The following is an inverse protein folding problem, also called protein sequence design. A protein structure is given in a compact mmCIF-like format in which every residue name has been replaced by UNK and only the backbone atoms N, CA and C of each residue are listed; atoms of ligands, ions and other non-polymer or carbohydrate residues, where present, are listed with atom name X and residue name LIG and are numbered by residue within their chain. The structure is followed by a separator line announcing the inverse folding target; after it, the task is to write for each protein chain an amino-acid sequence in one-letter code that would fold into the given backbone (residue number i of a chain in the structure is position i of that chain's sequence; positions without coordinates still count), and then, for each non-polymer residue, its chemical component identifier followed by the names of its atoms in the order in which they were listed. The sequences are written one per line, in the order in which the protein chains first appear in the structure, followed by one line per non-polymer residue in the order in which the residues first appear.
data_IF_965405604005
#
_entry.id   IF_965405604005
#
_cell.length_a   1.000
_cell.length_b   1.000
_cell.length_c   1.000
_cell.angle_alpha   90.00
_cell.angle_beta   90.00
_cell.angle_gamma   90.00
#
_symmetry.space_group_name_H-M   'P 1'
#
loop_
_entity.id
_entity.type
_entity.pdbx_description
1 polymer ?
#
# COMPACT_ATOMS: atom_id res chain seq x y z
N UNK A 1 40.86 5.60 -4.84
CA UNK A 1 39.55 6.74 -4.68
C UNK A 1 39.15 6.18 -3.37
N UNK A 2 39.13 7.06 -2.51
CA UNK A 2 39.19 6.70 -1.24
C UNK A 2 37.40 6.74 -0.89
N UNK A 3 36.58 5.59 -0.34
CA UNK A 3 35.53 5.29 -0.11
C UNK A 3 34.96 6.80 1.48
N UNK A 4 34.39 7.13 1.26
CA UNK A 4 33.73 8.09 2.89
C UNK A 4 33.61 7.00 3.51
N UNK A 5 34.19 7.24 4.55
CA UNK A 5 34.17 6.47 5.94
C UNK A 5 32.46 7.30 6.48
N UNK A 6 31.15 6.59 7.13
CA UNK A 6 30.46 6.84 7.45
C UNK A 6 30.65 6.91 8.93
N UNK A 7 30.70 7.79 9.28
CA UNK A 7 30.25 7.96 11.18
C UNK A 7 29.00 7.07 11.36
N UNK A 8 28.82 6.39 12.19
CA UNK A 8 28.10 6.04 12.66
C UNK A 8 27.07 7.07 13.38
N UNK A 9 25.55 7.34 13.01
CA UNK A 9 24.32 8.33 13.74
C UNK A 9 24.22 7.86 15.23
N UNK A 10 24.05 8.88 15.84
CA UNK A 10 23.49 8.70 17.31
C UNK A 10 22.63 7.39 17.64
N UNK A 11 22.82 6.29 18.42
CA UNK A 11 22.07 5.43 18.60
C UNK A 11 20.62 5.60 18.84
N UNK A 12 19.88 5.16 18.04
CA UNK A 12 18.36 5.35 18.63
C UNK A 12 18.41 4.51 20.41
N UNK A 13 17.20 4.46 21.05
CA UNK A 13 16.90 4.36 21.81
C UNK A 13 16.40 2.91 21.79
N UNK A 14 17.45 2.02 21.85
CA UNK A 14 17.01 0.23 21.34
C UNK A 14 16.39 0.10 22.32
N UNK A 15 14.98 -0.82 21.71
CA UNK A 15 13.56 -0.94 22.82
C UNK A 15 13.77 -1.97 23.46
N UNK A 16 15.52 -2.98 23.15
CA UNK A 16 15.77 -4.31 24.12
C UNK A 16 14.97 -5.44 23.73
N UNK A 17 14.52 -5.35 22.79
CA UNK A 17 14.34 -6.56 21.92
C UNK A 17 14.81 -6.89 21.06
N UNK A 18 15.09 -8.61 20.91
CA UNK A 18 15.41 -8.72 20.00
C UNK A 18 15.11 -8.25 18.40
N UNK A 19 15.54 -8.48 17.75
CA UNK A 19 14.95 -8.63 15.86
C UNK A 19 14.14 -9.61 16.04
N UNK A 20 12.96 -9.51 14.78
CA UNK A 20 12.29 -10.49 14.68
C UNK A 20 12.83 -11.07 13.43
N UNK A 21 13.40 -9.96 12.71
CA UNK A 21 14.03 -10.48 11.12
C UNK A 21 15.85 -9.80 11.37
N UNK A 22 16.52 -10.33 10.60
CA UNK A 22 17.89 -10.15 11.47
C UNK A 22 18.48 -8.73 9.34
N UNK A 23 17.88 -9.54 8.63
CA UNK A 23 18.27 -8.94 7.31
C UNK A 23 17.27 -8.48 6.54
N UNK A 24 16.37 -7.14 6.98
CA UNK A 24 14.80 -7.25 6.40
C UNK A 24 15.95 -6.71 4.38
N UNK A 25 15.09 -7.23 3.31
CA UNK A 25 15.15 -6.52 2.45
C UNK A 25 14.41 -5.71 1.94
N UNK A 26 14.29 -4.22 1.04
CA UNK A 26 12.93 -3.81 0.77
C UNK A 26 13.33 -3.86 -0.62
N UNK A 27 12.60 -3.77 -1.36
CA UNK A 27 12.35 -3.29 -3.27
C UNK A 27 11.49 -2.11 -3.40
N UNK A 28 11.81 -1.03 -3.62
CA UNK A 28 10.96 0.02 -3.45
C UNK A 28 10.68 0.74 -2.23
N UNK A 29 11.55 2.22 -2.13
CA UNK A 29 11.68 3.48 -1.11
C UNK A 29 10.98 4.23 -1.42
N UNK A 30 9.40 3.89 -1.91
CA UNK A 30 8.55 5.11 -1.74
C UNK A 30 7.74 5.25 -0.66
N UNK A 31 6.77 6.21 -0.24
CA UNK A 31 6.13 6.55 0.95
C UNK A 31 5.92 5.15 2.31
N UNK A 32 5.63 4.03 1.25
CA UNK A 32 5.57 2.63 2.42
C UNK A 32 6.89 2.12 2.54
N UNK A 33 7.60 1.77 1.36
CA UNK A 33 8.77 0.81 1.63
C UNK A 33 9.90 1.81 3.26
N UNK A 34 9.84 2.86 2.42
CA UNK A 34 10.63 3.87 3.45
C UNK A 34 9.95 4.67 4.56
N UNK A 35 8.70 4.14 4.94
CA UNK A 35 7.63 3.79 6.38
C UNK A 35 8.65 2.68 6.96
N UNK A 36 8.83 1.78 6.00
CA UNK A 36 8.85 0.21 6.78
C UNK A 36 10.18 0.41 7.57
N UNK A 37 11.26 0.66 6.08
CA UNK A 37 12.72 1.11 6.45
C UNK A 37 13.08 1.80 8.30
N UNK A 38 11.96 3.34 7.78
CA UNK A 38 12.43 4.03 9.33
C UNK A 38 12.50 3.51 10.28
N UNK A 39 11.05 2.96 10.41
CA UNK A 39 10.53 1.88 11.75
C UNK A 39 11.18 0.80 11.82
N UNK A 40 11.44 -0.03 11.34
CA UNK A 40 12.58 -0.69 11.27
C UNK A 40 14.07 -0.50 11.91
N UNK A 41 14.80 0.60 11.40
CA UNK A 41 15.97 0.93 11.62
C UNK A 41 15.43 1.46 13.72
N UNK A 42 14.49 2.36 13.37
CA UNK A 42 14.30 3.02 14.94
C UNK A 42 14.04 1.43 15.94
N UNK A 43 13.23 0.77 15.52
CA UNK A 43 13.11 -0.41 16.25
C UNK A 43 13.74 -1.64 16.88
N UNK A 44 14.78 -2.15 15.78
CA UNK A 44 15.90 -2.52 15.48
C UNK A 44 16.87 -2.22 15.05
N UNK A 45 17.82 -1.45 15.96
CA UNK A 45 19.29 -1.21 15.76
C UNK A 45 19.96 -2.10 15.11
N UNK A 46 19.58 -3.12 15.21
CA UNK A 46 21.07 -3.88 14.91
C UNK A 46 20.79 -5.04 13.63
N UNK A 47 19.14 -4.92 13.43
CA UNK A 47 18.98 -5.76 12.03
C UNK A 47 19.51 -4.95 10.49
N UNK A 48 20.18 -5.45 9.66
CA UNK A 48 20.09 -4.93 8.83
C UNK A 48 19.37 -4.18 7.88
N UNK A 49 18.84 -3.16 7.20
CA UNK A 49 18.25 -2.99 6.20
C UNK A 49 18.38 -2.49 5.24
N UNK A 50 18.70 -3.31 4.01
CA UNK A 50 18.99 -3.49 2.54
C UNK A 50 18.25 -3.21 1.77
N UNK A 51 18.22 -2.08 0.91
CA UNK A 51 17.45 -1.43 0.02
C UNK A 51 17.52 -1.48 -2.03
N UNK A 52 16.80 -1.82 -2.18
CA UNK A 52 16.90 -1.69 -3.93
C UNK A 52 15.82 -0.67 -4.42
N UNK A 53 16.07 0.43 -5.21
CA UNK A 53 15.60 1.63 -5.85
C UNK A 53 16.59 1.99 -6.62
N UNK A 54 15.86 3.07 -7.32
CA UNK A 54 16.95 4.36 -8.04
C UNK A 54 18.38 4.70 -7.26
N UNK A 55 19.08 5.39 -8.14
CA UNK A 55 20.66 6.20 -7.34
C UNK A 55 19.84 7.33 -6.33
N UNK A 56 19.01 7.97 -7.13
CA UNK A 56 18.78 9.20 -6.18
C UNK A 56 17.75 9.14 -5.13
N UNK A 57 16.74 8.11 -4.96
CA UNK A 57 16.60 7.62 -3.66
C UNK A 57 16.70 7.03 -2.52
N UNK A 58 17.78 6.13 -3.02
CA UNK A 58 18.87 5.04 -2.68
C UNK A 58 19.90 6.74 -1.32
N UNK A 59 20.16 7.63 -2.47
CA UNK A 59 21.41 8.54 -1.88
C UNK A 59 20.34 9.14 -0.73
N UNK A 60 19.20 9.69 -1.18
CA UNK A 60 18.23 10.24 0.33
C UNK A 60 18.07 9.17 1.34
N UNK A 61 17.56 8.12 1.06
CA UNK A 61 17.12 7.26 1.63
C UNK A 61 18.91 6.92 3.30
N UNK A 62 19.87 6.98 2.10
CA UNK A 62 20.73 7.35 3.36
C UNK A 62 21.15 8.20 3.96
N UNK A 63 20.79 9.50 3.59
CA UNK A 63 21.10 10.88 4.29
C UNK A 63 19.85 10.61 5.61
N UNK A 64 18.47 9.90 5.22
CA UNK A 64 17.64 9.71 5.76
C UNK A 64 18.54 9.01 7.37
N UNK A 65 19.34 7.68 7.38
CA UNK A 65 19.79 7.05 7.89
C UNK A 65 17.91 6.06 8.16
N UNK A 66 17.47 5.52 6.98
CA UNK A 66 16.65 4.87 6.75
C UNK A 66 17.22 3.19 6.07
N UNK A 67 18.09 3.57 5.53
CA UNK A 67 19.03 1.61 5.63
C UNK A 67 20.12 2.15 5.74
N UNK A 68 20.93 0.63 5.66
CA UNK A 68 22.36 0.22 5.83
C UNK A 68 23.09 0.24 4.84
N UNK A 69 22.65 -0.90 4.12
CA UNK A 69 23.06 -0.78 2.15
C UNK A 69 22.17 -0.40 1.67
N UNK A 70 22.70 -0.11 0.14
CA UNK A 70 21.62 1.02 -0.79
C UNK A 70 22.60 -0.26 -2.26
N UNK A 71 21.89 -0.44 -2.88
CA UNK A 71 22.24 -0.67 -4.39
C UNK A 71 20.69 -1.16 -5.73
N UNK A 72 21.50 -0.22 -6.73
CA UNK A 72 20.60 -0.27 -7.48
C UNK A 72 19.72 -1.91 -8.36
N UNK A 73 20.82 -2.95 -7.97
CA UNK A 73 21.18 -4.17 -8.34
C UNK A 73 20.61 -5.01 -6.79
N UNK A 74 19.17 -5.74 -7.53
CA UNK A 74 18.58 -6.88 -6.32
C UNK A 74 19.45 -7.81 -5.97
N UNK A 75 21.15 -8.03 -6.62
CA UNK A 75 21.75 -8.82 -6.15
C UNK A 75 22.36 -8.92 -4.46
N UNK A 76 22.01 -7.21 -4.47
CA UNK A 76 22.47 -7.30 -2.52
C UNK A 76 21.46 -8.32 -1.61
N UNK A 77 20.06 -9.14 -1.66
CA UNK A 77 19.05 -9.50 -1.31
C UNK A 77 19.55 -10.47 -0.82
N UNK A 78 20.80 -10.94 -1.72
CA UNK A 78 21.25 -12.80 -1.78
C UNK A 78 21.33 -13.40 -0.09
N UNK A 79 21.22 -12.65 1.23
CA UNK A 79 21.00 -13.27 2.21
C UNK A 79 19.99 -12.82 3.42
N UNK A 80 18.84 -12.10 2.81
CA UNK A 80 17.70 -11.82 3.37
C UNK A 80 16.52 -12.55 3.83
N UNK A 81 16.31 -12.31 4.94
CA UNK A 81 14.96 -13.63 6.14
C UNK A 81 13.98 -12.76 5.93
N UNK A 82 14.18 -12.14 4.82
CA UNK A 82 12.21 -11.04 4.88
C UNK A 82 12.53 -9.76 3.87
N UNK A 83 12.19 -10.44 2.82
CA UNK A 83 11.90 -9.15 1.61
C UNK A 83 10.34 -8.67 1.18
N UNK A 84 10.35 -7.22 0.99
CA UNK A 84 9.46 -6.60 1.12
C UNK A 84 9.26 -5.66 -0.07
N UNK A 85 8.87 -6.24 -0.86
CA UNK A 85 8.17 -5.48 -2.29
C UNK A 85 7.12 -4.36 -2.44
N UNK A 86 7.87 -3.50 -2.20
CA UNK A 86 7.20 -2.21 -2.01
C UNK A 86 6.52 -1.19 -3.32
N UNK A 87 7.29 -1.52 -4.37
CA UNK A 87 7.08 -1.52 -5.96
C UNK A 87 5.42 -1.08 -6.32
N UNK A 88 5.53 -0.47 -7.25
CA UNK A 88 4.12 -0.73 -8.06
C UNK A 88 3.89 -2.52 -8.24
N UNK A 89 2.54 -2.36 -7.94
CA UNK A 89 2.12 -4.10 -8.34
C UNK A 89 2.66 -4.82 -9.46
N UNK A 90 2.15 -4.38 -10.51
CA UNK A 90 3.00 -5.13 -11.65
C UNK A 90 4.40 -5.62 -11.23
N UNK A 91 5.22 -4.54 -11.04
CA UNK A 91 6.39 -4.41 -11.22
C UNK A 91 6.85 -5.59 -9.85
N UNK A 92 6.17 -5.90 -8.83
CA UNK A 92 6.15 -6.49 -7.42
C UNK A 92 5.86 -8.11 -8.41
N UNK A 93 5.12 -8.02 -9.20
CA UNK A 93 4.72 -9.63 -10.06
C UNK A 93 6.11 -9.62 -10.86
N UNK A 94 6.80 -8.83 -11.43
CA UNK A 94 7.83 -9.18 -12.18
C UNK A 94 9.00 -9.10 -11.34
N UNK A 95 9.34 -8.85 -10.48
CA UNK A 95 10.11 -9.20 -9.04
C UNK A 95 10.10 -10.41 -8.72
N UNK A 96 8.52 -11.20 -8.62
CA UNK A 96 8.61 -12.36 -7.78
C UNK A 96 9.24 -13.49 -8.79
N UNK A 97 8.89 -12.96 -10.40
CA UNK A 97 9.64 -14.02 -11.17
C UNK A 97 11.28 -14.35 -11.31
N UNK A 98 11.68 -13.19 -10.47
CA UNK A 98 13.44 -13.25 -11.42
C UNK A 98 13.97 -13.34 -9.25
N UNK A 99 12.61 -13.42 -8.44
CA UNK A 99 13.52 -13.42 -7.35
C UNK A 99 14.58 -14.28 -6.90
N UNK A 100 14.72 -15.75 -6.60
CA UNK A 100 15.08 -16.70 -6.97
C UNK A 100 16.62 -16.35 -7.61
N UNK A 101 16.75 -15.74 -8.32
CA UNK A 101 18.26 -15.45 -8.70
C UNK A 101 18.84 -14.63 -7.72
N UNK A 102 17.88 -14.15 -7.02
CA UNK A 102 18.60 -12.88 -6.19
C UNK A 102 19.13 -13.18 -4.66
N UNK A 103 17.72 -14.07 -4.12
CA UNK A 103 17.71 -14.23 -3.10
C UNK A 103 18.40 -15.64 -2.76
N UNK A 104 19.14 -16.26 -2.50
CA UNK A 104 19.86 -17.52 -1.92
C UNK A 104 19.39 -18.16 -1.02
N UNK A 105 18.77 -17.93 -0.02
CA UNK A 105 18.77 -18.23 1.67
C UNK A 105 16.94 -18.80 1.42
N UNK A 106 16.60 -19.27 2.67
CA UNK A 106 14.85 -19.42 2.86
C UNK A 106 14.64 -17.95 3.47
N UNK A 107 13.50 -17.10 3.14
CA UNK A 107 13.06 -16.13 3.65
C UNK A 107 11.38 -16.03 3.16
N UNK A 108 11.06 -15.17 4.28
CA UNK A 108 9.57 -15.09 3.91
C UNK A 108 9.47 -13.60 2.91
N UNK A 109 8.65 -13.50 2.25
CA UNK A 109 8.47 -12.74 1.09
C UNK A 109 7.09 -11.95 1.55
N UNK A 110 6.98 -10.70 1.35
CA UNK A 110 5.58 -9.64 1.37
C UNK A 110 5.59 -8.95 0.49
N UNK A 111 4.60 -8.26 0.09
CA UNK A 111 4.31 -7.18 -0.76
C UNK A 111 3.75 -6.12 0.31
N UNK A 112 3.24 -4.64 -0.46
CA UNK A 112 2.80 -4.00 0.34
C UNK A 112 1.76 -3.36 -0.80
N UNK A 113 1.29 -3.79 -2.23
CA UNK A 113 0.52 -3.83 -3.30
C UNK A 113 -1.10 -3.33 -2.82
N UNK A 114 -1.65 -2.83 -3.29
CA UNK A 114 -2.84 -2.10 -2.92
C UNK A 114 -4.44 -3.54 -3.59
N UNK A 115 -4.06 -4.39 -4.67
CA UNK A 115 -4.51 -5.34 -4.98
C UNK A 115 -4.17 -6.65 -4.75
N UNK A 116 -4.62 -7.62 -4.53
CA UNK A 116 -3.85 -9.10 -3.49
C UNK A 116 -4.04 -10.17 -4.93
N UNK A 117 -5.55 -10.47 -5.78
CA UNK A 117 -5.18 -11.88 -6.26
C UNK A 117 -3.70 -11.99 -7.34
N UNK A 118 -3.54 -11.25 -7.69
CA UNK A 118 -2.39 -11.29 -9.07
C UNK A 118 -1.18 -11.66 -8.87
N UNK A 119 -0.89 -10.74 -7.72
CA UNK A 119 0.24 -10.72 -6.79
C UNK A 119 0.57 -12.15 -5.82
N UNK A 120 -0.55 -12.53 -5.60
CA UNK A 120 -0.69 -14.44 -4.78
C UNK A 120 -0.35 -15.24 -5.58
N UNK A 121 -1.06 -15.07 -7.22
CA UNK A 121 -1.19 -16.12 -8.20
C UNK A 121 0.11 -16.02 -8.56
N UNK A 122 1.08 -14.98 -9.24
CA UNK A 122 2.17 -15.06 -9.16
C UNK A 122 3.03 -15.84 -8.15
N UNK A 123 2.99 -15.70 -7.00
CA UNK A 123 3.71 -15.77 -6.09
C UNK A 123 3.80 -17.21 -5.79
N UNK A 124 3.04 -18.28 -6.50
CA UNK A 124 3.14 -19.62 -6.43
C UNK A 124 3.77 -20.32 -7.08
N UNK A 125 4.72 -19.52 -8.17
CA UNK A 125 5.23 -20.05 -8.93
C UNK A 125 6.62 -20.16 -7.88
N UNK A 126 6.86 -19.40 -6.90
CA UNK A 126 8.16 -19.29 -6.13
C UNK A 126 8.50 -20.60 -5.34
N UNK A 127 9.90 -20.94 -5.43
CA UNK A 127 10.57 -22.14 -5.13
C UNK A 127 10.11 -22.17 -3.65
N UNK A 128 10.44 -23.35 -3.09
CA UNK A 128 9.80 -23.68 -1.76
C UNK A 128 10.81 -23.05 -0.48
N UNK A 129 11.81 -23.00 -1.05
CA UNK A 129 12.66 -21.24 0.44
C UNK A 129 12.16 -20.23 0.55
N UNK A 130 10.88 -19.94 -0.24
CA UNK A 130 10.47 -18.76 -0.31
C UNK A 130 9.09 -19.10 0.47
N UNK A 131 8.62 -18.62 1.68
CA UNK A 131 7.25 -18.34 2.10
C UNK A 131 6.74 -16.82 1.35
N UNK A 132 5.66 -16.86 0.46
CA UNK A 132 5.00 -15.95 0.58
C UNK A 132 3.85 -15.76 1.19
N UNK A 133 3.43 -14.12 1.70
CA UNK A 133 2.24 -13.65 3.11
C UNK A 133 1.95 -12.14 2.10
N UNK A 134 0.90 -12.31 1.27
CA UNK A 134 0.85 -10.52 0.55
C UNK A 134 0.47 -9.93 1.54
N UNK A 135 0.69 -8.55 1.63
CA UNK A 135 0.33 -7.87 2.27
C UNK A 135 -0.07 -6.46 2.11
N UNK A 136 -0.85 -5.81 2.38
CA UNK A 136 -1.56 -4.25 1.96
C UNK A 136 -1.60 -3.51 3.47
N UNK A 137 -0.81 -2.46 3.88
CA UNK A 137 -0.45 -1.15 4.85
C UNK A 137 -2.04 -0.40 4.64
N UNK A 138 -3.04 -0.32 5.20
CA UNK A 138 -4.29 0.47 4.74
C UNK A 138 -3.58 2.04 5.31
N UNK A 139 -2.67 2.30 5.02
CA UNK A 139 -1.86 3.20 5.11
C UNK A 139 -1.16 4.15 4.44
N UNK A 140 -2.10 5.55 4.29
CA UNK A 140 -1.50 6.30 2.89
C UNK A 140 -1.10 7.97 3.69
N UNK A 141 -0.99 8.93 2.83
CA UNK A 141 -0.51 10.11 2.46
C UNK A 141 -1.03 10.45 1.09
N UNK A 142 -1.72 11.67 1.03
CA UNK A 142 -2.01 12.31 -0.07
C UNK A 142 -0.40 12.53 -1.21
N UNK A 143 0.40 12.67 -0.43
CA UNK A 143 1.76 12.48 -1.16
C UNK A 143 2.62 11.36 -1.09
N UNK A 144 3.33 10.64 -1.87
CA UNK A 144 3.67 9.98 -2.11
C UNK A 144 5.39 10.21 -2.00
N UNK A 145 6.62 9.23 -2.28
CA UNK A 145 8.23 9.66 -2.31
C UNK A 145 8.41 9.40 -0.33
N UNK A 146 9.57 9.39 -0.79
CA UNK A 146 10.59 8.80 0.30
C UNK A 146 10.83 10.20 1.01
N UNK A 147 10.77 11.28 0.59
CA UNK A 147 10.13 12.23 1.55
C UNK A 147 9.44 12.96 2.47
N UNK A 148 8.24 12.14 2.16
CA UNK A 148 6.87 11.96 3.08
C UNK A 148 6.56 11.07 3.90
N UNK A 149 7.79 9.76 3.94
CA UNK A 149 7.99 9.07 4.53
C UNK A 149 8.49 8.90 6.68
N UNK A 150 7.55 8.09 6.77
CA UNK A 150 7.72 8.18 8.47
C UNK A 150 7.52 7.41 9.78
N UNK A 151 8.46 6.76 10.39
CA UNK A 151 8.34 5.82 11.28
C UNK A 151 7.13 5.17 11.55
N UNK A 152 6.18 6.53 12.02
CA UNK A 152 4.92 6.28 12.36
C UNK A 152 3.89 6.10 11.58
N UNK A 153 4.08 5.80 10.36
CA UNK A 153 2.70 5.52 9.45
C UNK A 153 1.85 4.80 9.59
N UNK A 154 2.07 3.78 9.88
CA UNK A 154 1.38 2.75 10.20
C UNK A 154 0.49 2.37 11.67
N UNK A 155 1.08 3.46 12.25
CA UNK A 155 0.53 3.07 13.86
C UNK A 155 -0.92 3.43 13.67
N UNK A 156 -1.91 2.15 14.65
CA UNK A 156 -3.16 1.79 14.95
C UNK A 156 -4.01 1.97 13.45
N UNK A 157 -3.18 1.50 12.25
CA UNK A 157 -3.60 1.34 10.72
C UNK A 157 -3.78 -0.21 10.63
N UNK A 158 -4.94 -0.42 10.18
CA UNK A 158 -5.21 -1.81 9.33
C UNK A 158 -3.96 -2.35 8.49
N UNK A 159 -2.69 -3.60 8.93
CA UNK A 159 -2.36 -4.06 7.35
C UNK A 159 -3.00 -5.52 7.45
N UNK A 160 -3.43 -5.75 5.98
CA UNK A 160 -4.05 -6.44 5.47
C UNK A 160 -3.01 -7.44 5.22
N UNK A 161 -2.75 -9.19 6.01
CA UNK A 161 -2.42 -10.11 5.54
C UNK A 161 -3.17 -11.60 4.41
N UNK A 162 -2.75 -11.46 3.43
CA UNK A 162 -3.38 -12.74 2.56
C UNK A 162 -2.56 -14.09 2.49
N UNK A 163 -2.30 -14.66 3.68
CA UNK A 163 -1.27 -16.33 3.47
C UNK A 163 -1.85 -17.25 2.33
N UNK A 164 -0.57 -17.62 1.50
CA UNK A 164 -0.73 -18.31 0.69
C UNK A 164 -0.37 -19.76 1.42
N UNK A 165 -1.12 -20.94 1.46
CA UNK A 165 -0.59 -22.37 2.19
C UNK A 165 -0.25 -22.18 3.20
N UNK A 166 0.56 -23.14 4.21
CA UNK A 166 1.16 -23.53 5.21
C UNK A 166 2.12 -22.38 5.37
N UNK A 167 1.71 -21.43 5.70
CA UNK A 167 2.39 -20.40 6.26
C UNK A 167 3.01 -20.32 8.01
N UNK A 168 2.38 -20.97 8.47
CA UNK A 168 2.36 -21.40 9.96
C UNK A 168 3.61 -20.23 10.20
N UNK A 169 4.84 -20.72 10.79
CA UNK A 169 5.83 -19.64 11.43
C UNK A 169 5.75 -18.88 10.52
N UNK A 170 6.45 -18.22 9.75
CA UNK A 170 6.56 -17.46 8.50
C UNK A 170 5.73 -16.20 8.89
N UNK A 171 4.22 -16.85 8.72
CA UNK A 171 2.78 -15.95 9.35
C UNK A 171 2.93 -15.13 10.72
N UNK A 172 3.28 -16.38 11.68
CA UNK A 172 3.29 -15.58 13.10
C UNK A 172 4.54 -14.86 12.96
N UNK A 173 5.64 -14.61 12.41
CA UNK A 173 6.77 -13.64 12.26
C UNK A 173 6.45 -12.31 11.61
N UNK A 174 5.88 -12.62 10.50
CA UNK A 174 5.24 -11.35 10.03
C UNK A 174 4.18 -10.38 10.41
N UNK A 175 3.21 -11.50 11.13
CA UNK A 175 2.31 -10.49 12.23
C UNK A 175 2.83 -9.99 13.16
N UNK A 176 4.10 -10.61 14.30
CA UNK A 176 4.98 -9.88 15.07
C UNK A 176 5.74 -8.49 14.34
N UNK A 177 5.90 -8.93 13.25
CA UNK A 177 6.51 -7.33 12.22
C UNK A 177 6.01 -6.49 12.28
N UNK A 178 5.01 -6.93 11.45
CA UNK A 178 3.48 -5.82 11.29
C UNK A 178 2.87 -4.94 12.20
N UNK A 179 2.84 -5.78 13.65
CA UNK A 179 2.62 -5.28 15.05
C UNK A 179 3.56 -4.88 15.54
N UNK A 180 4.44 -4.61 15.49
CA UNK A 180 5.59 -3.99 16.53
C UNK A 180 5.79 -2.54 15.40
N UNK A 181 5.59 -2.43 14.05
CA UNK A 181 5.95 -1.15 13.60
C UNK A 181 4.50 -0.67 13.91
N UNK A 182 3.55 -1.23 14.90
CA UNK A 182 2.41 -0.55 15.49
C UNK A 182 0.78 -0.41 14.86
N UNK A 183 1.05 -1.28 13.64
CA UNK A 183 -0.13 -1.49 12.39
C UNK A 183 -0.94 -2.69 13.15
N UNK A 184 -2.38 -2.58 12.94
CA UNK A 184 -3.22 -3.60 13.04
C UNK A 184 -3.47 -5.09 12.27
N UNK A 185 -2.86 -6.31 12.54
CA UNK A 185 -2.42 -6.99 11.47
C UNK A 185 -3.95 -7.64 11.06
N UNK A 186 -4.52 -8.27 9.93
CA UNK A 186 -5.68 -8.54 9.54
C UNK A 186 -5.72 -9.42 8.42
N UNK A 187 -5.89 -10.65 8.76
CA UNK A 187 -5.79 -11.85 8.24
C UNK A 187 -7.06 -11.72 7.07
N UNK A 188 -7.19 -11.90 5.57
CA UNK A 188 -8.22 -12.16 4.77
C UNK A 188 -7.82 -12.84 3.32
N UNK A 189 -8.82 -13.04 3.06
CA UNK A 189 -8.44 -14.10 1.73
C UNK A 189 -8.11 -13.15 0.24
N UNK A 190 -7.46 -13.70 -0.65
CA UNK A 190 -6.73 -12.37 -1.23
C UNK A 190 -8.20 -12.05 -2.27
N UNK A 191 -8.73 -12.79 -2.57
CA UNK A 191 -10.23 -12.90 -3.25
C UNK A 191 -11.36 -11.60 -2.63
N UNK A 192 -11.40 -12.07 -1.21
CA UNK A 192 -12.02 -10.86 -0.72
C UNK A 192 -11.94 -9.79 -0.01
N UNK A 193 -9.90 -9.37 -0.15
CA UNK A 193 -9.34 -8.75 -0.30
C UNK A 193 -9.70 -7.19 -1.27
N UNK A 194 -9.48 -8.00 -2.48
CA UNK A 194 -9.46 -7.02 -3.82
C UNK A 194 -10.82 -7.06 -3.85
N UNK A 195 -12.23 -7.83 -3.54
CA UNK A 195 -13.83 -7.14 -3.72
C UNK A 195 -13.85 -6.54 -2.49
N UNK A 196 -13.57 -6.52 -1.56
CA UNK A 196 -14.41 -5.40 -0.23
C UNK A 196 -12.87 -3.83 -0.73
N UNK A 197 -12.06 -3.90 -1.39
CA UNK A 197 -11.10 -2.81 -1.62
C UNK A 197 -11.57 -2.14 -3.18
N UNK A 198 -12.22 -2.79 -3.93
CA UNK A 198 -13.12 -2.58 -4.66
C UNK A 198 -14.02 -1.15 -4.74
N UNK A 199 -15.00 -1.60 -3.50
CA UNK A 199 -15.89 -0.77 -2.64
C UNK A 199 -14.78 0.09 -1.66
N UNK A 200 -14.73 0.05 -0.59
CA UNK A 200 -13.94 1.10 -0.18
C UNK A 200 -13.13 1.51 -0.36
N UNK A 201 -12.34 1.66 -1.42
CA UNK A 201 -10.96 2.47 -1.86
C UNK A 201 -11.28 2.52 -3.84
N UNK A 202 -11.66 1.64 -4.25
CA UNK A 202 -11.73 1.73 -6.02
C UNK A 202 -12.48 2.82 -6.06
N UNK A 203 -13.71 2.51 -5.74
CA UNK A 203 -14.83 2.91 -6.22
C UNK A 203 -15.00 4.72 -5.44
N UNK A 204 -14.35 4.61 -4.45
CA UNK A 204 -14.99 6.31 -3.78
C UNK A 204 -13.74 7.08 -4.52
N UNK A 205 -12.31 6.53 -5.15
CA UNK A 205 -11.14 7.37 -5.99
C UNK A 205 -11.81 7.64 -6.90
N UNK A 206 -12.48 6.54 -7.85
CA UNK A 206 -12.46 6.51 -9.22
C UNK A 206 -13.81 7.71 -9.46
N UNK A 207 -15.03 7.48 -8.43
CA UNK A 207 -15.92 8.43 -8.22
C UNK A 207 -15.70 9.71 -8.17
N UNK A 208 -14.47 10.03 -7.24
CA UNK A 208 -14.50 11.50 -7.12
C UNK A 208 -13.61 12.02 -7.68
N UNK A 209 -12.78 11.25 -8.47
CA UNK A 209 -11.81 11.91 -9.88
C UNK A 209 -13.02 12.18 -10.75
N UNK A 210 -14.24 11.17 -11.39
CA UNK A 210 -14.86 11.35 -12.22
C UNK A 210 -15.98 12.19 -11.69
N UNK A 211 -16.77 12.44 -11.08
CA UNK A 211 -17.38 13.62 -10.22
C UNK A 211 -16.59 14.85 -10.46
N UNK A 212 -14.90 15.28 -9.85
CA UNK A 212 -14.07 16.78 -10.34
C UNK A 212 -14.11 17.23 -11.56
N UNK A 213 -14.18 15.84 -12.50
CA UNK A 213 -13.80 16.27 -14.22
C UNK A 213 -15.38 16.63 -14.57
N UNK A 214 -16.32 16.00 -14.22
CA UNK A 214 -17.73 16.41 -14.91
C UNK A 214 -18.51 17.52 -14.55
N UNK A 215 -17.80 17.62 -12.86
CA UNK A 215 -18.00 19.33 -12.83
C UNK A 215 -17.21 20.25 -13.05
N UNK A 216 -15.46 20.18 -13.32
CA UNK A 216 -14.61 21.22 -13.89
C UNK A 216 -15.01 21.19 -15.54
N UNK A 217 -15.21 20.47 -16.21
CA UNK A 217 -15.82 20.68 -17.52
C UNK A 217 -17.16 21.36 -17.36
N UNK A 218 -18.22 21.38 -16.78
CA UNK A 218 -19.39 22.13 -16.83
C UNK A 218 -19.45 23.66 -16.53
N UNK A 219 -18.59 23.79 -15.45
CA UNK A 219 -18.72 24.88 -14.89
C UNK A 219 -17.55 25.73 -15.30
N UNK A 220 -16.11 25.29 -15.39
CA UNK A 220 -14.83 26.04 -15.85
C UNK A 220 -14.31 26.86 -14.31
N UNK A 221 -13.77 27.98 -14.52
CA UNK A 221 -12.55 27.50 -13.65
C UNK A 221 -13.43 29.09 -12.71
N UNK A 222 -13.80 29.93 -13.43
CA UNK A 222 -15.62 31.26 -13.00
C UNK A 222 -16.20 30.04 -11.76
N UNK A 223 -16.85 29.17 -12.69
CA UNK A 223 -17.80 27.92 -11.64
C UNK A 223 -17.05 27.56 -10.62
N UNK A 224 -15.79 27.07 -10.74
CA UNK A 224 -15.37 26.55 -9.44
C UNK A 224 -14.89 27.83 -8.37
N UNK A 225 -14.78 28.85 -8.74
CA UNK A 225 -14.66 30.00 -7.49
C UNK A 225 -16.10 30.04 -6.71
N UNK A 226 -17.38 30.08 -7.16
CA UNK A 226 -18.43 29.58 -6.22
C UNK A 226 -18.23 28.21 -5.70
N UNK A 227 -17.97 27.48 -5.59
CA UNK A 227 -17.25 26.07 -4.92
C UNK A 227 -17.28 26.31 -3.48
N UNK A 228 -18.33 25.26 -2.66
CA UNK A 228 -18.37 25.20 -1.10
C UNK A 228 -17.10 24.27 -0.96
N UNK A 229 -17.59 23.82 0.53
CA UNK A 229 -16.54 22.93 0.95
C UNK A 229 -17.17 21.30 0.91
N UNK A 230 -18.45 21.44 0.21
CA UNK A 230 -18.59 20.18 -0.46
C UNK A 230 -18.45 19.30 -1.23
N UNK A 231 -18.29 20.57 -2.50
CA UNK A 231 -17.18 19.40 -3.41
C UNK A 231 -15.69 19.37 -3.26
N UNK A 232 -15.20 20.13 -2.34
CA UNK A 232 -13.73 20.42 -1.87
C UNK A 232 -13.63 18.66 -1.49
N UNK A 233 -14.28 18.31 -0.06
CA UNK A 233 -14.47 17.25 0.63
C UNK A 233 -14.72 15.90 0.18
N UNK A 234 -15.74 16.45 -1.05
CA UNK A 234 -16.49 14.95 -1.97
C UNK A 234 -15.31 14.80 -2.94
N UNK A 235 -14.21 15.38 -3.72
CA UNK A 235 -13.50 15.39 -4.60
C UNK A 235 -12.02 15.33 -4.28
N UNK A 236 -12.07 15.26 -2.85
CA UNK A 236 -10.59 15.74 -2.43
C UNK A 236 -9.78 14.08 -2.45
N UNK A 237 -10.31 13.04 -3.24
CA UNK A 237 -9.35 12.16 -3.83
C UNK A 237 -9.22 12.03 -5.46
N UNK A 238 -9.57 13.13 -5.91
CA UNK A 238 -9.39 13.34 -7.13
C UNK A 238 -7.47 14.25 -7.65
N UNK A 239 -7.20 14.38 -6.70
CA UNK A 239 -5.69 14.78 -6.54
C UNK A 239 -4.56 13.74 -6.69
N UNK A 240 -4.98 12.57 -6.59
CA UNK A 240 -4.27 11.37 -6.85
C UNK A 240 -3.42 10.78 -8.30
N UNK A 241 -2.47 10.53 -7.73
CA UNK A 241 -1.42 10.72 -9.11
C UNK A 241 -2.03 9.10 -9.66
N UNK A 242 -2.21 9.50 -12.18
CA UNK A 242 -3.21 8.08 -12.49
C UNK A 242 -1.89 7.65 -11.96
N UNK A 243 -0.83 7.16 -12.54
CA UNK A 243 0.53 5.93 -12.32
C UNK A 243 -0.43 4.79 -11.47
N UNK A 244 -0.26 5.10 -10.49
CA UNK A 244 -0.51 4.14 -9.10
C UNK A 244 -1.83 3.67 -9.36
N UNK A 245 -2.91 4.58 -10.15
CA UNK A 245 -4.17 3.78 -10.09
C UNK A 245 -4.88 2.85 -11.72
N UNK A 246 -3.47 3.20 -12.85
CA UNK A 246 -3.30 2.04 -13.47
C UNK A 246 -3.07 1.02 -13.27
N UNK A 247 -2.53 0.42 -12.35
CA UNK A 247 -1.65 -0.72 -12.11
C UNK A 247 -2.95 -1.43 -11.41
N UNK A 248 -3.60 -0.64 -10.09
CA UNK A 248 -4.81 -1.28 -9.37
C UNK A 248 -5.59 -1.66 -10.11
N UNK A 249 -6.44 -0.55 -11.56
CA UNK A 249 -7.22 -1.05 -12.19
C UNK A 249 -7.29 -1.90 -12.70
N UNK A 250 -5.99 -2.17 -13.74
CA UNK A 250 -5.69 -3.40 -14.07
C UNK A 250 -5.78 -4.53 -13.76
N UNK A 251 -5.28 -4.62 -12.54
CA UNK A 251 -4.87 -5.94 -11.49
C UNK A 251 -5.87 -6.46 -10.87
N UNK A 252 -7.36 -5.45 -10.57
CA UNK A 252 -8.69 -5.50 -10.09
C UNK A 252 -9.82 -5.08 -10.52
N UNK A 253 -9.71 -5.02 -12.45
CA UNK A 253 -11.05 -4.37 -13.32
C UNK A 253 -12.40 -5.02 -13.17
N UNK A 254 -12.20 -6.31 -13.04
CA UNK A 254 -13.23 -7.26 -12.67
C UNK A 254 -14.12 -6.60 -11.00
N UNK A 255 -13.74 -6.94 -10.04
CA UNK A 255 -13.82 -6.66 -8.79
C UNK A 255 -14.61 -4.68 -8.99
N UNK A 256 -14.05 -3.88 -9.12
CA UNK A 256 -13.87 -2.55 -9.69
C UNK A 256 -14.78 -2.38 -10.38
N UNK A 257 -14.98 -3.20 -11.94
CA UNK A 257 -16.21 -3.22 -12.71
C UNK A 257 -17.42 -3.35 -12.00
N UNK A 258 -17.77 -4.28 -11.06
CA UNK A 258 -18.89 -4.70 -10.67
C UNK A 258 -19.30 -3.37 -9.68
N UNK A 259 -18.19 -2.82 -8.45
CA UNK A 259 -18.75 -1.96 -7.94
C UNK A 259 -19.06 -0.53 -8.80
N UNK A 260 -18.41 0.28 -9.83
CA UNK A 260 -19.14 0.47 -10.97
C UNK A 260 -20.34 0.83 -11.40
N UNK A 261 -20.76 -0.46 -11.65
CA UNK A 261 -21.66 -0.60 -12.44
C UNK A 261 -23.03 -0.81 -11.52
N UNK A 262 -22.34 -1.22 -10.07
CA UNK A 262 -24.14 -0.95 -9.28
C UNK A 262 -23.95 0.74 -8.96
N UNK A 263 -22.65 1.76 -8.97
CA UNK A 263 -22.73 2.70 -8.56
C UNK A 263 -23.51 3.14 -9.44
N UNK A 264 -23.68 2.78 -10.79
CA UNK A 264 -24.34 3.57 -12.62
C UNK A 264 -25.50 3.45 -12.19
N UNK A 265 -25.82 1.99 -11.59
CA UNK A 265 -27.41 1.52 -11.69
C UNK A 265 -28.05 2.56 -10.76
N UNK A 266 -27.46 3.10 -9.82
CA UNK A 266 -28.05 3.84 -8.49
C UNK A 266 -28.17 5.03 -9.10
N UNK A 267 -27.35 5.50 -9.30
CA UNK A 267 -27.06 6.82 -10.42
C UNK A 267 -28.20 7.55 -11.26
N UNK A 268 -28.67 5.74 -12.08
CA UNK A 268 -29.55 6.16 -12.98
C UNK A 268 -30.92 6.31 -12.33
N UNK A 269 -31.18 5.26 -11.20
CA UNK A 269 -32.62 5.69 -10.47
C UNK A 269 -33.10 6.69 -9.96
N UNK A 270 -31.50 7.30 -8.79
CA UNK A 270 -31.44 8.59 -9.00
C UNK A 270 -32.77 9.67 -9.59
N UNK A 271 -31.92 9.59 -10.91
CA UNK A 271 -32.10 10.31 -12.03
C UNK A 271 -33.47 10.17 -12.54
N UNK A 272 -33.74 9.08 -12.49
CA UNK A 272 -35.34 8.46 -13.08
C UNK A 272 -36.73 9.21 -12.15
N UNK A 273 -35.88 9.43 -10.98
CA UNK A 273 -36.92 9.83 -9.81
C UNK A 273 -37.04 11.07 -9.31
N UNK A 274 -35.83 12.11 -10.07
CA UNK A 274 -35.95 12.87 -9.93
C UNK A 274 -37.18 14.34 -9.58
N UNK A 275 -38.08 13.27 -10.19
CA UNK A 275 -39.88 14.57 -10.84
C UNK A 275 -40.70 14.05 -9.39
N UNK A 276 -40.38 12.63 -9.09
CA UNK A 276 -41.10 12.61 -7.91
C UNK A 276 -40.79 12.09 -5.98
N UNK A 277 -39.11 12.01 -6.00
CA UNK A 277 -38.08 11.84 -5.39
C UNK A 277 -38.63 10.94 -4.14
N UNK A 278 -39.59 10.05 -4.45
CA UNK A 278 -39.61 8.57 -3.31
C UNK A 278 -38.45 7.66 -3.20
N UNK A 279 -37.51 7.50 -3.55
CA UNK A 279 -36.63 6.45 -4.62
C UNK A 279 -35.14 7.54 -3.43
N UNK A 280 -35.48 8.80 -3.69
CA UNK A 280 -34.40 9.93 -2.99
C UNK A 280 -34.33 9.72 -1.32
N UNK A 281 -35.48 9.92 -1.05
CA UNK A 281 -35.79 9.87 0.71
C UNK A 281 -35.31 7.96 1.00
N UNK A 282 -35.46 7.43 0.02
CA UNK A 282 -34.63 6.01 0.64
C UNK A 282 -32.90 5.66 0.45
N UNK A 283 -32.65 5.97 -0.49
CA UNK A 283 -31.34 6.02 -0.98
C UNK A 283 -30.46 7.25 0.40
N UNK A 284 -31.03 8.28 0.70
CA UNK A 284 -30.63 9.40 1.88
C UNK A 284 -30.25 8.68 3.49
N UNK A 285 -31.85 8.01 3.39
CA UNK A 285 -32.13 7.38 4.73
C UNK A 285 -30.87 6.11 5.18
N UNK A 286 -30.76 5.27 3.72
CA UNK A 286 -29.86 3.97 3.96
C UNK A 286 -28.78 5.00 3.79
N UNK A 287 -27.70 6.00 2.84
CA UNK A 287 -26.71 6.27 3.24
C UNK A 287 -26.37 6.72 4.42
N UNK A 288 -27.49 7.87 5.16
CA UNK A 288 -27.30 8.70 6.23
C UNK A 288 -27.10 7.35 7.45
N UNK A 289 -28.00 5.92 7.66
CA UNK A 289 -27.40 5.27 8.55
C UNK A 289 -26.34 3.93 8.34
N UNK A 290 -25.88 3.75 6.83
CA UNK A 290 -24.36 3.38 6.84
C UNK A 290 -23.39 4.48 7.08
N UNK A 291 -23.51 5.58 7.09
CA UNK A 291 -22.62 7.08 7.10
C UNK A 291 -22.36 6.84 8.92
N UNK A 292 -23.55 6.62 9.46
CA UNK A 292 -23.32 6.67 11.15
C UNK A 292 -22.60 5.22 11.59
N UNK A 293 -22.61 3.74 11.11
CA UNK A 293 -21.90 2.83 11.25
C UNK A 293 -20.39 3.05 10.99
N UNK A 294 -20.06 3.99 9.66
CA UNK A 294 -18.74 4.69 9.43
C UNK A 294 -17.97 5.03 10.70
N UNK A 295 -16.94 4.03 11.22
CA UNK A 295 -16.21 4.30 12.48
C UNK A 295 -14.53 4.45 11.75
N UNK A 296 -14.27 5.92 11.46
CA UNK A 296 -13.27 6.78 11.16
C UNK A 296 -12.84 7.84 12.24
#
# INVERSE_FOLDING_TARGET
MDLPVIQPGRPAKATGQPPIFQKIGIVGLGLIGGSVALAARELWPTSLVIAVDNKDVLETAMRLHAIDVAADDPVVLAEVDLVILAAPVRQNIELLAELDEHVRQPAVVTDTGSTKRAVVEAARALPPKFTFIGGHPLGGSAKGGLENARSDLFKGRPWLLTPSGASGNALEKLTAFVSALGAQPRIIDAAAHDRVLAFLSHLPQLTASALMQVVGDAVGQDGLALAGRGLADTTRLASSPAEIWRDITATNADEIGVALDELIAMLQDLRRDLPVGDRLADVFNGAASWRRALSV
#
